data_IF_987143247611
#
_entry.id   IF_987143247611
#
_cell.length_a   1.000
_cell.length_b   1.000
_cell.length_c   1.000
_cell.angle_alpha   90.00
_cell.angle_beta   90.00
_cell.angle_gamma   90.00
#
_symmetry.space_group_name_H-M   'P 1'
#
loop_
_entity.id
_entity.type
_entity.pdbx_description
1 polymer ?
#
# COMPACT_ATOMS: atom_id res chain seq x y z
N UNK A 1 -26.19 -12.39 -68.31
CA UNK A 1 -26.24 -13.52 -67.07
C UNK A 1 -25.79 -12.26 -66.06
N UNK A 2 -26.60 -12.12 -64.81
CA UNK A 2 -26.05 -11.19 -64.11
C UNK A 2 -25.94 -11.96 -62.75
N UNK A 3 -24.74 -12.10 -62.17
CA UNK A 3 -24.44 -12.77 -61.00
C UNK A 3 -24.73 -11.46 -59.94
N UNK A 4 -25.53 -11.85 -58.73
CA UNK A 4 -26.61 -10.56 -57.86
C UNK A 4 -25.34 -11.29 -56.60
N UNK A 5 -23.92 -11.19 -56.11
CA UNK A 5 -23.69 -11.36 -55.07
C UNK A 5 -24.45 -10.76 -53.75
N UNK A 6 -25.04 -11.25 -53.05
CA UNK A 6 -25.70 -11.21 -51.29
C UNK A 6 -24.75 -10.74 -50.42
N UNK A 7 -24.42 -9.53 -49.64
CA UNK A 7 -23.18 -9.37 -48.75
C UNK A 7 -24.34 -10.31 -47.70
N UNK A 8 -24.02 -10.86 -46.84
CA UNK A 8 -24.66 -11.15 -45.23
C UNK A 8 -23.69 -10.43 -44.31
N UNK A 9 -23.84 -9.49 -43.88
CA UNK A 9 -23.60 -8.74 -42.63
C UNK A 9 -23.84 -9.18 -41.33
N UNK A 10 -22.76 -9.84 -41.13
CA UNK A 10 -22.63 -10.41 -39.38
C UNK A 10 -22.91 -9.63 -38.63
N UNK A 11 -24.23 -9.03 -38.26
CA UNK A 11 -24.10 -8.81 -37.01
C UNK A 11 -23.10 -9.13 -35.49
N UNK A 12 -22.31 -8.04 -35.13
CA UNK A 12 -21.81 -8.54 -33.47
C UNK A 12 -22.46 -8.53 -32.61
N UNK A 13 -22.62 -9.74 -32.34
CA UNK A 13 -23.02 -9.58 -30.50
C UNK A 13 -22.54 -8.99 -29.79
N UNK A 14 -23.03 -7.77 -28.82
CA UNK A 14 -22.51 -6.79 -28.36
C UNK A 14 -22.45 -7.80 -27.14
N UNK A 15 -21.35 -8.44 -26.25
CA UNK A 15 -21.02 -9.13 -24.97
C UNK A 15 -21.66 -8.18 -24.22
N UNK A 16 -22.48 -8.98 -23.50
CA UNK A 16 -22.90 -8.02 -22.26
C UNK A 16 -21.56 -7.90 -21.07
N UNK A 17 -22.15 -6.28 -20.99
CA UNK A 17 -20.74 -5.64 -19.90
C UNK A 17 -21.06 -6.72 -18.84
N UNK A 18 -20.19 -7.29 -17.89
CA UNK A 18 -19.84 -7.87 -16.55
C UNK A 18 -20.43 -7.18 -15.85
N UNK A 19 -20.93 -7.72 -14.87
CA UNK A 19 -21.56 -6.64 -13.72
C UNK A 19 -20.58 -6.64 -12.68
N UNK A 20 -20.02 -5.10 -12.61
CA UNK A 20 -18.47 -5.22 -11.33
C UNK A 20 -19.25 -5.79 -10.81
N UNK A 21 -18.51 -6.83 -9.41
CA UNK A 21 -18.43 -7.30 -8.33
C UNK A 21 -18.73 -6.35 -7.33
N UNK A 22 -19.54 -6.74 -6.47
CA UNK A 22 -20.20 -5.69 -5.06
C UNK A 22 -18.66 -5.98 -4.25
N UNK A 23 -18.53 -4.60 -4.15
CA UNK A 23 -17.07 -4.39 -3.18
C UNK A 23 -18.04 -4.96 -1.88
N UNK A 24 -16.75 -5.94 -1.04
CA UNK A 24 -16.97 -6.52 0.49
C UNK A 24 -17.53 -5.31 1.17
N UNK A 25 -17.38 -3.94 1.02
CA UNK A 25 -17.09 -2.92 2.13
C UNK A 25 -17.78 -2.28 1.39
N UNK A 26 -18.66 -1.62 1.35
CA UNK A 26 -19.33 -0.32 0.68
C UNK A 26 -18.74 0.77 0.61
N UNK A 27 -18.85 1.74 0.27
CA UNK A 27 -17.33 2.97 0.47
C UNK A 27 -18.54 3.54 1.28
N UNK A 28 -17.74 4.21 2.39
CA UNK A 28 -18.08 5.31 3.69
C UNK A 28 -17.97 6.39 3.20
N UNK A 29 -19.54 7.11 3.02
CA UNK A 29 -19.26 8.95 3.17
C UNK A 29 -19.66 9.85 4.50
N UNK A 30 -19.63 10.59 3.95
CA UNK A 30 -20.23 11.45 4.90
C UNK A 30 -21.54 11.21 5.18
N UNK A 31 -22.56 11.12 4.59
CA UNK A 31 -23.98 11.04 4.70
C UNK A 31 -24.43 9.61 5.71
N UNK A 32 -23.44 8.69 5.21
CA UNK A 32 -23.72 7.13 5.69
C UNK A 32 -22.87 6.39 6.67
N UNK A 33 -21.42 7.34 7.23
CA UNK A 33 -20.75 6.85 8.15
C UNK A 33 -21.91 6.38 9.78
N UNK A 34 -21.19 5.76 10.35
CA UNK A 34 -21.71 5.96 11.44
C UNK A 34 -21.39 6.87 12.83
N UNK A 35 -22.25 7.32 13.64
CA UNK A 35 -22.48 8.73 13.60
C UNK A 35 -21.02 8.21 15.18
N UNK A 36 -20.55 7.49 15.61
CA UNK A 36 -19.76 7.59 16.38
C UNK A 36 -17.89 7.57 15.75
N UNK A 37 -18.14 7.49 14.27
CA UNK A 37 -16.60 7.50 13.52
C UNK A 37 -16.90 9.31 12.85
N UNK A 38 -17.92 9.82 12.62
CA UNK A 38 -18.21 11.06 11.64
C UNK A 38 -16.98 12.16 12.78
N UNK A 39 -16.87 12.34 13.46
CA UNK A 39 -15.89 13.31 14.00
C UNK A 39 -14.50 13.24 13.45
N UNK A 40 -13.85 11.64 13.53
CA UNK A 40 -12.63 11.26 13.19
C UNK A 40 -12.45 11.01 11.37
N UNK A 41 -13.62 10.69 11.24
CA UNK A 41 -14.11 10.80 9.35
C UNK A 41 -13.61 12.65 8.86
N UNK A 42 -14.17 13.31 9.56
CA UNK A 42 -13.83 14.73 9.50
C UNK A 42 -12.45 15.19 9.42
N UNK A 43 -12.13 14.78 10.18
CA UNK A 43 -10.35 14.80 10.59
C UNK A 43 -9.74 14.08 9.63
N UNK A 44 -9.89 13.17 9.10
CA UNK A 44 -9.69 12.44 7.92
C UNK A 44 -9.74 12.81 6.45
N UNK A 45 -10.45 13.49 6.55
CA UNK A 45 -11.13 14.35 4.99
C UNK A 45 -10.43 15.51 4.83
N UNK A 46 -10.35 16.33 5.97
CA UNK A 46 -9.25 17.39 6.00
C UNK A 46 -7.76 17.37 5.64
N UNK A 47 -7.04 15.90 5.97
CA UNK A 47 -5.89 15.76 5.09
C UNK A 47 -5.56 14.93 4.25
N UNK A 48 -6.71 13.74 3.67
CA UNK A 48 -6.47 12.83 2.87
C UNK A 48 -6.90 13.16 1.52
N UNK A 49 -5.94 13.20 0.61
CA UNK A 49 -6.01 13.44 -0.70
C UNK A 49 -7.43 12.55 -1.27
N UNK A 50 -7.26 11.36 -0.57
CA UNK A 50 -8.26 10.39 -1.20
C UNK A 50 -9.72 10.16 -0.61
N UNK A 51 -9.61 11.33 0.24
CA UNK A 51 -10.66 11.65 1.76
C UNK A 51 -11.00 9.83 2.60
N UNK A 52 -12.46 9.46 2.27
CA UNK A 52 -12.42 8.15 3.07
C UNK A 52 -12.42 6.48 2.25
N UNK A 53 -11.48 6.89 1.41
CA UNK A 53 -11.40 5.70 0.56
C UNK A 53 -9.80 5.05 1.31
N UNK A 54 -9.96 3.24 0.56
CA UNK A 54 -8.45 2.59 1.22
C UNK A 54 -8.72 2.39 2.27
N UNK A 55 -7.76 2.48 3.28
CA UNK A 55 -7.75 1.84 4.07
C UNK A 55 -8.62 2.24 5.22
N UNK A 56 -9.24 3.68 5.49
CA UNK A 56 -10.19 4.66 6.07
C UNK A 56 -11.82 4.20 6.05
N UNK A 57 -11.81 3.35 4.37
CA UNK A 57 -13.29 2.96 4.60
C UNK A 57 -13.73 1.59 5.33
N UNK A 58 -12.34 0.95 5.72
CA UNK A 58 -12.13 -0.12 6.29
C UNK A 58 -12.45 0.09 8.00
N UNK A 59 -11.60 0.58 8.17
CA UNK A 59 -10.93 1.19 9.84
C UNK A 59 -11.77 1.94 10.68
N UNK A 60 -12.88 2.96 9.84
CA UNK A 60 -13.93 3.50 10.34
C UNK A 60 -14.89 2.80 10.64
N UNK A 61 -15.30 1.54 10.24
CA UNK A 61 -16.42 0.76 10.96
C UNK A 61 -16.10 0.01 12.36
N UNK A 62 -14.51 0.33 12.95
CA UNK A 62 -14.42 0.15 14.16
C UNK A 62 -13.48 1.17 14.75
N UNK A 63 -14.35 2.19 15.41
CA UNK A 63 -14.47 3.55 15.54
C UNK A 63 -12.69 3.65 16.73
N UNK A 64 -12.98 3.06 17.55
CA UNK A 64 -11.90 3.21 18.78
C UNK A 64 -10.48 2.80 17.79
N UNK A 65 -10.80 1.55 17.41
CA UNK A 65 -9.35 1.28 16.69
C UNK A 65 -9.01 1.92 15.53
N UNK A 66 -9.96 2.43 14.71
CA UNK A 66 -9.80 3.77 13.65
C UNK A 66 -9.26 4.88 14.29
N UNK A 67 -9.08 5.62 15.41
CA UNK A 67 -9.06 7.05 16.17
C UNK A 67 -7.42 6.63 16.58
N UNK A 68 -7.11 5.00 17.11
CA UNK A 68 -6.30 4.45 17.60
C UNK A 68 -4.94 4.61 16.40
N UNK A 69 -5.03 3.63 15.87
CA UNK A 69 -4.36 3.67 14.27
C UNK A 69 -3.81 4.71 13.42
N UNK A 70 -5.36 5.33 13.53
CA UNK A 70 -5.14 6.99 12.46
C UNK A 70 -3.76 8.14 13.47
N UNK A 71 -3.70 7.55 15.26
CA UNK A 71 -3.07 8.84 15.59
C UNK A 71 -1.24 7.89 15.66
N UNK A 72 -1.50 7.13 15.64
CA UNK A 72 -0.28 5.93 15.04
C UNK A 72 0.00 6.24 13.96
N UNK A 73 -0.47 6.38 12.85
CA UNK A 73 0.10 6.80 11.18
C UNK A 73 0.03 8.19 11.18
N UNK A 74 -0.30 8.76 11.72
CA UNK A 74 0.10 9.92 11.70
C UNK A 74 1.91 10.47 12.34
N UNK A 75 1.92 9.52 13.06
CA UNK A 75 3.42 9.74 14.14
C UNK A 75 4.08 8.85 12.71
N UNK A 76 3.75 8.02 12.73
CA UNK A 76 4.76 7.18 11.88
C UNK A 76 5.01 7.77 10.20
N UNK A 77 4.11 8.32 9.95
CA UNK A 77 3.97 9.05 8.71
C UNK A 77 4.84 10.85 8.48
N UNK A 78 4.76 11.60 9.81
CA UNK A 78 4.83 12.78 9.99
C UNK A 78 6.23 12.98 10.84
N UNK A 79 6.25 12.26 12.24
CA UNK A 79 7.14 12.78 13.14
C UNK A 79 7.94 11.45 13.68
N UNK A 80 7.95 10.47 12.81
CA UNK A 80 8.97 9.38 13.18
C UNK A 80 10.62 9.82 13.04
N UNK A 81 11.14 8.94 14.37
CA UNK A 81 13.19 9.48 14.19
C UNK A 81 13.38 9.08 12.70
N UNK A 82 12.66 8.04 11.89
CA UNK A 82 13.35 7.35 10.31
C UNK A 82 13.82 8.86 9.15
N UNK A 83 14.37 8.97 8.55
CA UNK A 83 14.50 9.64 7.58
C UNK A 83 13.72 9.30 6.56
N UNK A 84 12.49 10.39 5.64
CA UNK A 84 11.53 10.24 5.29
C UNK A 84 12.09 9.08 3.91
N UNK A 85 12.98 8.95 3.89
CA UNK A 85 13.33 8.32 2.19
C UNK A 85 13.57 6.91 2.68
N UNK A 86 13.87 6.23 3.96
CA UNK A 86 13.30 5.19 4.74
C UNK A 86 12.32 4.87 5.24
N UNK A 87 11.75 5.35 5.63
CA UNK A 87 10.30 5.10 6.05
C UNK A 87 9.43 4.78 4.57
N UNK A 88 9.26 5.83 3.42
CA UNK A 88 9.13 4.87 2.36
C UNK A 88 8.98 4.31 2.15
N UNK A 89 10.58 3.55 2.43
CA UNK A 89 11.58 2.24 1.64
C UNK A 89 10.48 1.39 2.12
N UNK A 90 10.41 1.42 3.14
CA UNK A 90 10.13 0.44 4.16
C UNK A 90 8.91 -0.27 3.88
N UNK A 91 7.87 0.97 3.93
CA UNK A 91 6.43 0.88 3.40
C UNK A 91 6.48 0.27 2.20
N UNK A 92 6.98 0.66 1.25
CA UNK A 92 7.24 -0.41 -0.29
C UNK A 92 7.33 -1.43 -0.43
N UNK A 93 8.25 -1.69 0.60
CA UNK A 93 8.57 -3.47 1.18
C UNK A 93 7.69 -4.04 1.60
N UNK A 94 7.01 -3.52 2.58
CA UNK A 94 5.87 -4.69 3.15
C UNK A 94 4.72 -4.18 2.05
N UNK A 95 4.52 -2.88 0.99
CA UNK A 95 3.65 -3.51 -0.14
C UNK A 95 3.54 -4.26 -0.82
N UNK A 96 5.35 -4.22 -1.06
CA UNK A 96 5.86 -5.23 -2.33
C UNK A 96 5.15 -7.12 -1.56
N UNK A 97 5.81 -7.05 -0.39
CA UNK A 97 5.41 -8.57 0.38
C UNK A 97 4.10 -9.22 0.20
N UNK A 98 3.00 -7.88 0.43
CA UNK A 98 1.61 -7.91 0.66
C UNK A 98 0.99 -8.06 -0.63
N UNK A 99 1.73 -7.49 -1.81
CA UNK A 99 1.71 -7.26 -3.44
C UNK A 99 0.31 -6.04 -3.46
N UNK A 100 0.38 -5.16 -2.32
CA UNK A 100 -0.33 -4.38 -2.17
C UNK A 100 -0.43 -3.26 -2.92
N UNK A 101 -1.74 -3.44 -4.14
CA UNK A 101 -1.68 -2.16 -5.24
C UNK A 101 -1.92 -0.56 -4.54
N UNK A 102 -2.84 -0.79 -3.22
CA UNK A 102 -2.86 1.08 -3.07
C UNK A 102 -1.74 1.44 -2.46
N UNK A 103 -0.89 0.76 -1.66
CA UNK A 103 0.04 1.31 -1.16
C UNK A 103 1.47 1.19 -1.87
N UNK A 104 1.44 0.69 -2.82
CA UNK A 104 2.34 0.85 -3.73
C UNK A 104 2.11 1.84 -5.02
N UNK A 105 0.69 1.93 -4.92
CA UNK A 105 0.30 3.27 -5.66
C UNK A 105 0.70 4.52 -5.03
N UNK A 106 -0.28 4.60 -4.29
CA UNK A 106 0.45 5.72 -2.72
C UNK A 106 1.94 6.10 -2.39
N UNK A 107 2.52 5.29 -2.18
CA UNK A 107 3.68 4.95 -1.82
C UNK A 107 4.96 5.38 -2.86
N UNK A 108 4.62 4.69 -3.95
CA UNK A 108 6.18 5.05 -5.01
C UNK A 108 6.46 6.58 -4.99
N UNK A 109 5.33 7.35 -5.38
CA UNK A 109 5.59 8.99 -5.95
C UNK A 109 6.51 9.52 -5.14
N UNK A 110 5.77 9.15 -3.52
CA UNK A 110 6.26 9.87 -1.95
C UNK A 110 7.92 9.31 -1.69
N UNK A 111 8.09 7.75 -1.81
CA UNK A 111 9.84 7.24 -2.13
C UNK A 111 10.41 8.44 -2.98
N UNK A 112 10.30 8.50 -4.04
CA UNK A 112 11.07 9.19 -4.75
C UNK A 112 11.36 10.53 -4.82
N UNK A 113 10.28 11.18 -4.02
CA UNK A 113 9.64 12.53 -3.73
C UNK A 113 10.81 12.57 -2.96
N UNK A 114 10.78 11.74 -1.88
CA UNK A 114 11.53 11.28 -0.70
C UNK A 114 13.54 11.01 -0.65
N UNK A 115 13.60 10.90 -2.40
CA UNK A 115 15.19 10.68 -2.48
C UNK A 115 15.18 8.98 -2.97
N UNK A 116 14.13 8.04 -3.28
CA UNK A 116 15.02 6.59 -2.90
C UNK A 116 15.17 7.22 -4.24
N UNK A 117 15.94 5.92 -5.19
CA UNK A 117 16.21 6.04 -6.58
C UNK A 117 15.52 4.88 -7.11
N UNK A 118 15.02 5.48 -8.29
CA UNK A 118 14.41 4.61 -9.29
C UNK A 118 14.47 3.04 -9.13
N UNK A 119 15.81 2.93 -9.44
CA UNK A 119 16.47 1.84 -9.89
C UNK A 119 16.06 0.83 -8.51
N UNK A 120 16.05 1.06 -7.25
CA UNK A 120 16.16 0.80 -6.45
C UNK A 120 14.39 0.22 -5.90
N UNK A 121 13.59 0.84 -6.05
CA UNK A 121 12.00 1.24 -6.39
C UNK A 121 11.28 0.01 -7.17
N UNK A 122 12.13 0.06 -8.77
CA UNK A 122 12.08 -0.93 -9.44
C UNK A 122 12.12 -2.49 -9.28
N UNK A 123 13.66 -2.54 -8.87
CA UNK A 123 14.09 -4.06 -8.49
C UNK A 123 13.12 -4.40 -7.56
N UNK A 124 12.90 -3.70 -6.47
CA UNK A 124 11.73 -4.31 -5.57
C UNK A 124 10.58 -4.65 -6.03
N UNK A 125 9.98 -3.61 -7.23
CA UNK A 125 8.53 -4.19 -7.37
C UNK A 125 8.65 -5.33 -8.59
N UNK A 126 10.00 -5.44 -8.97
CA UNK A 126 10.04 -6.55 -9.85
C UNK A 126 10.64 -7.97 -8.83
N UNK A 127 10.27 -7.60 -7.57
CA UNK A 127 10.95 -8.74 -6.34
C UNK A 127 12.38 -9.12 -6.68
N UNK A 128 13.28 -8.52 -6.82
CA UNK A 128 14.46 -8.67 -6.85
C UNK A 128 15.29 -8.12 -5.80
N UNK A 129 16.16 -8.70 -4.85
CA UNK A 129 16.72 -7.66 -4.14
C UNK A 129 17.59 -6.34 -4.47
N UNK A 130 16.76 -5.12 -4.72
CA UNK A 130 17.61 -3.69 -4.89
C UNK A 130 19.27 -3.89 -4.91
N UNK A 131 19.93 -3.57 -6.24
CA UNK A 131 21.23 -3.42 -6.25
C UNK A 131 21.72 -2.36 -5.70
N UNK A 132 21.35 -1.09 -6.02
CA UNK A 132 21.98 0.34 -5.94
C UNK A 132 21.00 0.80 -4.49
N UNK A 133 21.41 0.28 -3.41
CA UNK A 133 20.75 0.72 -2.43
C UNK A 133 21.98 1.06 -1.70
N UNK A 134 21.93 2.29 -0.92
CA UNK A 134 22.73 2.96 0.10
C UNK A 134 23.10 2.40 1.26
N UNK A 135 23.83 2.15 1.67
CA UNK A 135 24.34 1.59 3.05
C UNK A 135 22.99 1.19 3.94
N UNK A 136 22.41 2.57 4.46
CA UNK A 136 21.07 2.61 5.32
C UNK A 136 19.93 1.81 4.80
N UNK A 137 19.51 2.27 3.20
CA UNK A 137 18.44 1.13 2.78
C UNK A 137 18.89 -0.40 2.96
N UNK A 138 20.06 -0.66 2.55
CA UNK A 138 20.69 -1.93 2.83
C UNK A 138 20.48 -2.69 4.43
N UNK A 139 20.05 -2.12 4.96
CA UNK A 139 20.00 -2.64 6.01
C UNK A 139 18.35 -2.52 6.67
N UNK A 140 17.69 -1.48 5.88
CA UNK A 140 16.46 -1.35 6.57
C UNK A 140 15.70 -2.28 5.20
N UNK A 141 16.39 -2.94 4.21
CA UNK A 141 15.50 -3.85 3.75
C UNK A 141 16.12 -4.97 4.15
N UNK A 142 17.35 -5.26 4.75
CA UNK A 142 17.53 -7.02 5.40
C UNK A 142 16.35 -7.07 6.59
N UNK A 143 16.48 -6.22 7.65
CA UNK A 143 16.07 -5.96 8.89
C UNK A 143 14.08 -6.56 8.05
N UNK A 144 13.80 -5.41 7.38
CA UNK A 144 12.22 -5.80 6.89
C UNK A 144 11.79 -7.08 6.32
N UNK A 145 12.63 -7.56 5.48
CA UNK A 145 12.50 -8.94 5.03
C UNK A 145 12.75 -9.79 5.88
N UNK A 146 13.88 -9.66 6.80
CA UNK A 146 14.27 -10.75 7.39
C UNK A 146 12.89 -10.94 8.60
N UNK A 147 12.59 -9.63 9.11
CA UNK A 147 11.62 -9.63 10.17
C UNK A 147 10.30 -10.61 9.85
N UNK A 148 9.97 -9.60 8.15
CA UNK A 148 8.43 -10.24 7.69
C UNK A 148 8.74 -11.84 7.12
N UNK A 149 9.93 -12.36 6.69
CA UNK A 149 10.00 -13.83 6.04
C UNK A 149 10.18 -14.96 7.21
N UNK A 150 11.44 -14.65 8.09
CA UNK A 150 11.65 -15.30 8.62
C UNK A 150 11.27 -15.38 10.67
N UNK A 151 10.45 -14.32 10.79
CA UNK A 151 10.10 -13.66 12.66
C UNK A 151 11.21 -13.73 12.96
N UNK A 152 12.66 -13.60 13.03
CA UNK A 152 13.60 -13.33 13.68
C UNK A 152 14.44 -12.85 12.73
N UNK A 153 15.58 -12.38 14.00
CA UNK A 153 16.77 -11.48 13.21
C UNK A 153 17.91 -12.08 14.01
N UNK A 154 19.12 -11.94 13.00
CA UNK A 154 20.31 -12.46 14.12
C UNK A 154 21.02 -11.27 14.78
N UNK A 155 21.91 -11.73 15.67
CA UNK A 155 22.60 -10.48 16.45
C UNK A 155 23.64 -9.52 15.56
N UNK A 156 24.12 -10.61 14.13
CA UNK A 156 24.87 -9.59 13.53
C UNK A 156 24.20 -8.48 12.86
N UNK A 157 22.79 -9.15 12.49
CA UNK A 157 21.87 -7.90 11.47
C UNK A 157 21.38 -7.58 12.80
N UNK A 158 20.98 -7.26 13.83
CA UNK A 158 20.38 -6.53 14.99
C UNK A 158 22.01 -5.34 14.85
N UNK A 159 23.06 -5.86 15.41
CA UNK A 159 24.27 -4.54 15.78
C UNK A 159 24.70 -4.11 14.39
N UNK A 160 24.39 -4.41 13.37
CA UNK A 160 24.42 -3.60 12.35
C UNK A 160 23.41 -2.52 12.18
N UNK A 161 22.31 -2.77 12.52
CA UNK A 161 21.11 -1.92 12.23
C UNK A 161 21.55 -1.08 13.23
N UNK A 162 21.58 -1.33 14.67
CA UNK A 162 21.77 -0.46 15.62
C UNK A 162 22.64 0.47 15.38
N UNK A 163 23.93 -0.39 14.56
CA UNK A 163 25.09 0.66 14.56
C UNK A 163 24.81 1.98 13.44
N UNK A 164 23.81 1.55 12.35
CA UNK A 164 23.10 2.23 11.27
C UNK A 164 21.99 3.61 11.70
N UNK A 165 21.42 2.59 12.37
CA UNK A 165 19.90 3.45 12.46
C UNK A 165 20.04 3.85 13.79
N UNK A 166 20.57 3.33 14.72
CA UNK A 166 20.32 3.41 16.44
C UNK A 166 19.14 3.16 16.76
N UNK A 167 19.22 3.02 18.21
CA UNK A 167 17.94 2.44 18.55
C UNK A 167 16.39 3.01 18.13
N UNK A 168 16.33 4.40 18.54
CA UNK A 168 15.37 5.10 18.08
C UNK A 168 14.67 4.35 17.18
N UNK A 169 15.31 4.95 15.48
CA UNK A 169 15.05 4.48 14.43
C UNK A 169 14.85 3.03 14.19
N UNK A 170 16.03 2.10 14.68
CA UNK A 170 15.44 0.59 14.25
C UNK A 170 13.93 0.32 15.28
N UNK A 171 13.58 0.75 16.33
CA UNK A 171 11.99 0.55 16.44
C UNK A 171 10.93 1.47 15.90
N UNK A 172 11.48 2.62 15.53
CA UNK A 172 10.42 3.20 14.26
C UNK A 172 10.04 2.29 13.29
N UNK A 173 11.06 1.97 12.72
CA UNK A 173 11.19 0.98 11.65
C UNK A 173 10.33 -0.44 11.98
N UNK A 174 10.58 -0.86 12.72
CA UNK A 174 9.69 -2.02 13.73
C UNK A 174 8.30 -1.56 13.18
N UNK A 175 8.07 -0.52 13.96
CA UNK A 175 6.69 -0.18 14.01
C UNK A 175 6.04 0.80 12.64
N UNK A 176 6.49 1.19 12.02
CA UNK A 176 6.28 1.55 10.55
C UNK A 176 5.77 0.27 9.65
N UNK A 177 7.22 -0.90 9.45
CA UNK A 177 6.53 -1.79 9.13
C UNK A 177 5.47 -3.19 9.36
N UNK A 178 5.31 -3.09 11.23
CA UNK A 178 4.42 -3.57 11.38
C UNK A 178 2.91 -3.17 11.00
N UNK A 179 2.64 -1.91 11.03
CA UNK A 179 1.54 -0.88 11.12
C UNK A 179 0.70 -1.02 9.10
N UNK A 180 2.02 -0.71 8.54
CA UNK A 180 1.72 -1.37 7.12
C UNK A 180 1.23 -2.51 7.04
N UNK A 181 1.92 -3.71 7.44
CA UNK A 181 1.46 -5.19 7.38
C UNK A 181 -0.19 -5.51 7.81
N UNK A 182 -0.71 -4.31 9.02
CA UNK A 182 -1.48 -4.13 8.99
C UNK A 182 -2.90 -3.65 8.32
N UNK A 183 -2.10 -2.31 7.66
CA UNK A 183 -2.93 -1.29 6.67
C UNK A 183 -2.92 -2.17 5.01
N UNK A 184 -2.08 -3.27 5.00
CA UNK A 184 -1.61 -4.14 3.64
C UNK A 184 -3.10 -5.22 4.09
N UNK A 185 -3.53 -5.67 4.97
CA UNK A 185 -4.10 -6.86 5.40
C UNK A 185 -6.05 -6.15 5.57
N UNK A 186 -5.77 -4.88 6.06
CA UNK A 186 -7.20 -4.27 5.80
C UNK A 186 -7.72 -3.87 4.30
N UNK A 187 -6.69 -3.52 3.64
CA UNK A 187 -7.10 -3.38 2.18
C UNK A 187 -7.33 -4.86 1.50
N UNK A 188 -6.53 -5.96 1.80
CA UNK A 188 -6.74 -7.04 1.59
C UNK A 188 -8.03 -7.57 1.59
N UNK A 189 -8.58 -7.11 2.89
CA UNK A 189 -9.63 -7.97 3.41
C UNK A 189 -10.72 -6.89 2.86
N UNK A 190 -10.65 -6.02 2.54
CA UNK A 190 -11.37 -5.12 1.29
C UNK A 190 -11.96 -5.42 0.14
N UNK A 191 -10.65 -6.09 -0.76
CA UNK A 191 -10.55 -6.16 -1.78
C UNK A 191 -10.31 -4.60 -2.34
N UNK A 192 -9.80 -3.54 -1.56
CA UNK A 192 -9.33 -2.47 -2.14
C UNK A 192 -8.12 -2.68 -3.33
N UNK A 193 -8.28 -1.60 -4.19
CA UNK A 193 -7.29 -1.82 -5.29
C UNK A 193 -7.31 -0.10 -5.68
N UNK A 194 -5.97 0.10 -6.33
CA UNK A 194 -5.37 1.11 -6.80
C UNK A 194 -6.33 1.24 -8.12
N UNK A 195 -6.56 3.17 -8.45
CA UNK A 195 -7.64 3.74 -9.36
C UNK A 195 -7.94 3.28 -10.59
N UNK A 196 -8.88 2.07 -11.11
CA UNK A 196 -9.33 1.86 -12.18
C UNK A 196 -8.68 2.35 -13.32
N UNK A 197 -8.18 3.45 -13.50
CA UNK A 197 -7.95 4.44 -14.24
C UNK A 197 -6.41 4.35 -14.74
N UNK A 198 -5.76 3.48 -13.40
CA UNK A 198 -4.70 3.50 -13.65
C UNK A 198 -3.94 2.05 -13.46
N UNK A 199 -3.09 2.02 -14.49
CA UNK A 199 -2.02 0.44 -14.45
C UNK A 199 -1.49 -0.04 -13.34
N UNK A 200 -1.65 -1.33 -12.88
CA UNK A 200 -1.73 -2.33 -11.88
C UNK A 200 -0.62 -2.22 -11.16
N UNK A 201 0.08 -1.79 -10.04
CA UNK A 201 1.77 -1.69 -10.21
C UNK A 201 2.46 -3.64 -10.16
N UNK A 202 1.56 -4.62 -9.50
CA UNK A 202 1.73 -5.70 -9.53
C UNK A 202 0.72 -6.45 -10.48
N UNK A 203 0.88 -7.80 -11.34
CA UNK A 203 0.09 -8.60 -11.41
C UNK A 203 -0.92 -9.21 -10.17
N UNK A 204 -2.70 -9.39 -10.96
CA UNK A 204 -3.78 -9.55 -10.05
C UNK A 204 -3.24 -11.01 -9.08
N UNK A 205 -3.10 -11.45 -7.66
CA UNK A 205 -3.08 -12.14 -7.34
C UNK A 205 -4.48 -13.02 -7.97
N UNK A 206 -4.01 -14.57 -8.75
CA UNK A 206 -4.97 -15.45 -8.80
C UNK A 206 -5.61 -15.94 -7.98
N UNK A 207 -6.74 -15.72 -8.03
CA UNK A 207 -7.58 -16.10 -7.34
C UNK A 207 -8.27 -17.67 -7.39
#
# INVERSE_FOLDING_TARGET
>A
MALLLSSVGALAAAQPATEAKPKRFPQLTMENIPPQSRALAQEIVAISSVGLAGPYNIMLRSPIFADRMKRLLDYLRFETSLPKRLNEFAILIQGRLWTSQVEWYAHYPLALKAGLRASVADDLKANIRPRDMQPDEAVVYDVCMTMSTQHAISDDLFNRAKSVLGEQQLVDLIAVSGTYVTVAMLLSLGEESSPADKPLPFPEKGR
#
